data_IF_926400671860
#
_entry.id   IF_926400671860
#
_cell.length_a   1.000
_cell.length_b   1.000
_cell.length_c   1.000
_cell.angle_alpha   90.00
_cell.angle_beta   90.00
_cell.angle_gamma   90.00
#
_symmetry.space_group_name_H-M   'P 1'
#
loop_
_entity.id
_entity.type
_entity.pdbx_description
1 polymer ?
#
# COMPACT_ATOMS: atom_id res chain seq x y z
N UNK A 1 70.03 32.42 6.16
CA UNK A 1 70.13 33.70 5.15
C UNK A 1 69.46 34.20 4.93
N UNK A 2 69.12 35.53 4.83
CA UNK A 2 67.81 36.07 4.10
C UNK A 2 66.75 35.86 4.25
N UNK A 3 65.54 36.50 4.93
CA UNK A 3 64.22 37.07 4.81
C UNK A 3 64.96 38.39 3.36
N UNK A 4 63.43 38.75 3.00
CA UNK A 4 61.98 39.35 3.51
C UNK A 4 61.14 39.01 2.69
N UNK A 5 59.92 39.12 2.13
CA UNK A 5 59.14 40.47 3.29
C UNK A 5 57.76 40.71 3.00
N UNK A 6 56.73 40.04 3.90
CA UNK A 6 55.62 41.76 4.13
C UNK A 6 54.53 41.54 5.29
N UNK A 7 54.48 41.19 6.37
CA UNK A 7 54.61 43.09 6.52
C UNK A 7 52.62 42.94 6.98
N UNK A 8 52.64 42.61 8.24
CA UNK A 8 52.48 43.15 9.82
C UNK A 8 50.93 43.65 10.08
N UNK A 9 50.80 43.95 11.29
CA UNK A 9 49.07 44.06 11.69
C UNK A 9 49.27 45.33 13.11
N UNK A 10 48.10 46.00 12.73
CA UNK A 10 48.13 46.86 14.21
C UNK A 10 46.86 46.59 14.62
N UNK A 11 46.24 46.05 15.54
CA UNK A 11 46.33 46.83 17.03
C UNK A 11 45.84 48.01 17.63
N UNK A 12 44.64 48.66 18.43
CA UNK A 12 44.44 47.68 19.91
C UNK A 12 43.58 48.42 20.52
N UNK A 13 42.74 47.75 21.66
CA UNK A 13 41.42 48.88 22.54
C UNK A 13 42.18 49.91 23.47
N UNK A 14 41.71 50.16 24.67
CA UNK A 14 39.78 50.67 25.41
C UNK A 14 39.63 51.87 26.02
N UNK A 15 38.73 51.55 26.88
CA UNK A 15 38.09 52.56 27.69
C UNK A 15 38.43 53.94 27.93
N UNK A 16 37.39 54.53 28.79
CA UNK A 16 36.46 54.78 29.65
C UNK A 16 35.58 55.87 29.54
N UNK A 17 35.05 56.65 30.75
CA UNK A 17 34.54 56.07 31.70
C UNK A 17 32.85 56.78 32.07
N UNK A 18 33.02 57.26 33.45
CA UNK A 18 31.73 57.01 34.32
C UNK A 18 31.19 58.98 34.29
N UNK A 19 30.08 59.02 35.39
CA UNK A 19 29.55 60.13 36.26
C UNK A 19 29.10 61.36 35.43
N UNK A 20 28.03 62.23 35.76
CA UNK A 20 26.87 62.06 36.48
C UNK A 20 26.02 63.00 36.43
N UNK A 21 25.12 63.03 37.22
CA UNK A 21 23.93 64.02 38.03
C UNK A 21 22.73 64.52 37.21
N UNK A 22 21.67 65.27 37.98
CA UNK A 22 20.58 65.40 37.55
C UNK A 22 19.42 66.29 37.24
N UNK A 23 18.84 67.13 36.44
CA UNK A 23 17.42 67.91 36.91
C UNK A 23 16.49 67.63 36.58
N UNK A 24 15.37 67.41 37.36
CA UNK A 24 13.95 67.66 37.65
C UNK A 24 13.49 68.20 36.47
N UNK A 25 12.19 67.68 36.67
CA UNK A 25 10.94 67.47 36.26
C UNK A 25 9.81 69.10 35.70
N UNK A 26 8.45 69.22 35.41
CA UNK A 26 7.22 67.93 35.32
C UNK A 26 6.29 68.52 34.46
N UNK A 27 5.26 67.86 34.53
CA UNK A 27 3.58 67.81 34.17
C UNK A 27 3.49 67.97 32.09
N UNK A 28 2.26 67.61 31.80
CA UNK A 28 1.00 67.19 31.79
C UNK A 28 0.02 66.49 31.07
N UNK A 29 -1.40 65.81 31.10
CA UNK A 29 -1.50 64.65 29.79
C UNK A 29 -2.29 64.81 29.17
N UNK A 30 -3.13 63.88 28.16
CA UNK A 30 -3.89 63.84 27.97
C UNK A 30 -4.01 64.49 26.00
N UNK A 31 -4.00 63.15 25.28
CA UNK A 31 -4.81 63.49 23.34
C UNK A 31 -4.86 62.13 23.02
N UNK A 32 -6.01 61.37 23.29
CA UNK A 32 -6.13 60.35 22.16
C UNK A 32 -7.44 61.01 21.44
N UNK A 33 -7.33 60.71 19.81
CA UNK A 33 -8.63 60.28 19.22
C UNK A 33 -8.06 59.03 18.69
N UNK A 34 -9.55 58.10 18.77
CA UNK A 34 -10.03 57.17 17.46
C UNK A 34 -9.61 56.85 16.56
N UNK A 35 -9.60 55.81 16.48
CA UNK A 35 -9.97 54.79 15.28
C UNK A 35 -9.33 54.46 13.75
N UNK A 36 -8.81 53.76 13.76
CA UNK A 36 -8.76 53.09 12.18
C UNK A 36 -8.50 51.92 12.56
N UNK A 37 -9.92 51.16 11.35
CA UNK A 37 -9.66 49.60 11.37
C UNK A 37 -9.38 49.63 9.81
N UNK A 38 -8.15 48.89 9.99
CA UNK A 38 -7.43 48.18 9.16
C UNK A 38 -7.01 46.68 9.40
N UNK A 39 -8.57 45.86 8.98
CA UNK A 39 -8.29 44.72 8.55
C UNK A 39 -8.42 44.38 7.13
N UNK A 40 -7.03 44.83 6.49
CA UNK A 40 -6.55 44.26 5.45
C UNK A 40 -5.86 42.94 5.42
N UNK A 41 -6.37 41.65 5.80
CA UNK A 41 -5.97 40.30 5.57
C UNK A 41 -5.62 40.11 4.08
N UNK A 42 -4.24 40.24 3.95
CA UNK A 42 -3.76 39.75 2.87
C UNK A 42 -4.22 38.06 2.60
N UNK A 43 -4.59 38.05 1.44
CA UNK A 43 -4.78 36.34 0.89
C UNK A 43 -3.61 36.13 0.09
N UNK A 44 -2.58 35.46 1.08
CA UNK A 44 -1.72 34.58 0.73
C UNK A 44 -2.60 33.24 0.30
N UNK A 45 -2.18 33.22 -1.25
CA UNK A 45 -2.79 31.96 -2.28
C UNK A 45 -2.18 30.56 -1.58
N UNK A 46 -3.38 30.47 -0.77
CA UNK A 46 -2.90 28.70 -0.32
C UNK A 46 -2.95 27.91 -1.79
N UNK A 47 -2.08 27.13 -2.04
CA UNK A 47 -1.95 26.61 -3.24
C UNK A 47 -2.79 24.87 -2.91
N UNK A 48 -3.97 24.63 -1.92
CA UNK A 48 -4.73 24.25 -1.72
C UNK A 48 -5.98 23.72 -2.77
N UNK A 49 -6.22 24.75 -3.39
CA UNK A 49 -7.71 25.37 -4.05
C UNK A 49 -7.96 24.78 -5.58
N UNK A 50 -7.90 23.35 -5.93
CA UNK A 50 -7.66 22.99 -7.64
C UNK A 50 -8.60 21.28 -7.19
N UNK A 51 -8.83 20.93 -6.06
CA UNK A 51 -9.54 19.82 -6.05
C UNK A 51 -10.99 19.93 -6.25
N UNK A 52 -12.14 19.40 -7.21
CA UNK A 52 -13.39 19.65 -6.90
C UNK A 52 -13.89 19.20 -5.97
N UNK A 53 -14.37 19.44 -5.39
CA UNK A 53 -15.11 18.45 -3.99
C UNK A 53 -16.37 17.66 -4.41
N UNK A 54 -15.46 16.74 -4.64
CA UNK A 54 -16.60 15.36 -5.13
C UNK A 54 -17.32 14.64 -3.74
N UNK A 55 -18.51 14.91 -3.73
CA UNK A 55 -19.57 14.24 -2.76
C UNK A 55 -18.85 12.84 -2.16
N UNK A 56 -19.02 13.13 -0.97
CA UNK A 56 -19.01 11.35 -0.56
C UNK A 56 -19.23 10.22 -1.39
N UNK A 57 -20.27 10.04 -1.58
CA UNK A 57 -21.34 9.35 -3.02
C UNK A 57 -20.43 9.13 -4.09
N UNK A 58 -19.86 10.44 -4.84
CA UNK A 58 -19.22 10.22 -5.90
C UNK A 58 -18.11 9.58 -5.71
N UNK A 59 -16.92 9.68 -4.39
CA UNK A 59 -15.65 9.11 -4.13
C UNK A 59 -15.95 7.45 -4.21
N UNK A 60 -17.17 7.36 -3.02
CA UNK A 60 -17.63 5.77 -3.11
C UNK A 60 -18.23 5.28 -4.04
N UNK A 61 -18.30 5.85 -4.91
CA UNK A 61 -19.30 5.42 -6.54
C UNK A 61 -18.07 5.02 -7.32
N UNK A 62 -16.94 6.13 -7.73
CA UNK A 62 -15.60 6.18 -8.18
C UNK A 62 -14.79 4.44 -7.50
N UNK A 63 -14.64 4.94 -6.39
CA UNK A 63 -13.86 3.51 -5.49
C UNK A 63 -14.36 2.23 -6.32
N UNK A 64 -15.53 1.85 -6.33
CA UNK A 64 -16.30 1.13 -6.03
C UNK A 64 -16.35 0.45 -7.50
N UNK A 65 -16.36 1.19 -8.75
CA UNK A 65 -16.04 1.39 -10.17
C UNK A 65 -15.23 0.88 -10.64
N UNK A 66 -13.67 1.75 -10.07
CA UNK A 66 -12.55 1.24 -10.02
C UNK A 66 -12.06 -0.37 -9.62
N UNK A 67 -12.20 -0.45 -8.76
CA UNK A 67 -11.84 -1.42 -7.82
C UNK A 67 -12.99 -3.02 -8.66
N UNK A 68 -13.59 -3.00 -9.01
CA UNK A 68 -14.16 -3.96 -9.42
C UNK A 68 -14.35 -4.18 -11.14
N UNK A 69 -13.28 -2.40 -11.89
CA UNK A 69 -13.37 -2.87 -13.33
C UNK A 69 -11.61 -3.28 -13.59
N UNK A 70 -10.43 -3.53 -12.58
CA UNK A 70 -9.54 -3.94 -12.68
C UNK A 70 -10.19 -5.61 -12.74
N UNK A 71 -10.45 -6.22 -11.85
CA UNK A 71 -11.06 -7.94 -12.01
C UNK A 71 -11.60 -7.93 -13.75
N UNK A 72 -12.60 -7.23 -14.06
CA UNK A 72 -13.03 -7.42 -15.21
C UNK A 72 -12.35 -7.49 -16.21
N UNK A 73 -11.34 -6.42 -16.35
CA UNK A 73 -10.32 -6.19 -17.33
C UNK A 73 -9.66 -7.32 -17.48
N UNK A 74 -8.44 -8.24 -16.21
CA UNK A 74 -8.12 -9.05 -16.39
C UNK A 74 -8.90 -10.59 -16.98
N UNK A 75 -9.91 -10.67 -16.23
CA UNK A 75 -11.17 -11.65 -16.64
C UNK A 75 -11.08 -11.32 -18.63
N UNK A 76 -11.08 -10.28 -18.78
CA UNK A 76 -11.65 -9.93 -20.11
C UNK A 76 -10.04 -10.25 -21.34
N UNK A 77 -8.75 -9.75 -20.35
CA UNK A 77 -7.31 -9.74 -21.14
C UNK A 77 -7.16 -11.41 -20.72
N UNK A 78 -7.81 -12.13 -19.58
CA UNK A 78 -7.23 -13.37 -19.44
C UNK A 78 -7.85 -14.47 -20.46
N UNK A 79 -9.01 -13.86 -20.95
CA UNK A 79 -9.74 -14.91 -21.71
C UNK A 79 -9.41 -14.90 -23.31
N UNK A 80 -8.91 -13.53 -23.71
CA UNK A 80 -8.39 -12.92 -25.06
C UNK A 80 -7.17 -13.63 -25.23
N UNK A 81 -6.32 -13.88 -24.03
CA UNK A 81 -5.12 -14.67 -24.60
C UNK A 81 -5.53 -16.40 -23.95
N UNK A 82 -6.09 -16.89 -23.40
CA UNK A 82 -7.27 -18.20 -24.01
C UNK A 82 -6.94 -18.37 -25.40
N UNK A 83 -8.06 -17.47 -25.84
CA UNK A 83 -8.45 -17.09 -27.55
C UNK A 83 -7.04 -17.71 -28.63
N UNK A 84 -5.73 -16.82 -28.24
CA UNK A 84 -4.46 -16.72 -28.36
C UNK A 84 -3.48 -18.21 -28.11
N UNK A 85 -3.84 -18.45 -27.11
CA UNK A 85 -2.78 -19.77 -26.93
C UNK A 85 -4.02 -20.86 -27.63
N UNK A 86 -4.73 -21.09 -27.44
CA UNK A 86 -6.10 -22.07 -28.40
C UNK A 86 -5.58 -22.36 -29.58
N UNK A 87 -5.47 -20.82 -30.69
CA UNK A 87 -4.99 -20.62 -32.01
C UNK A 87 -3.44 -20.73 -32.05
N UNK A 88 -2.64 -20.69 -31.48
CA UNK A 88 -1.18 -21.32 -31.86
C UNK A 88 -1.10 -22.37 -31.22
N UNK A 89 -1.86 -23.48 -31.00
CA UNK A 89 -2.00 -24.68 -30.50
C UNK A 89 -1.14 -25.13 -29.06
N UNK A 90 -1.29 -24.19 -28.47
CA UNK A 90 -0.83 -23.78 -27.17
C UNK A 90 0.36 -23.81 -26.69
N UNK A 91 0.57 -22.49 -26.08
CA UNK A 91 2.25 -22.30 -25.48
C UNK A 91 2.33 -22.89 -24.30
N UNK A 92 3.78 -23.23 -23.78
CA UNK A 92 4.36 -23.95 -22.38
C UNK A 92 3.96 -22.62 -20.94
N UNK A 93 3.49 -23.56 -20.59
CA UNK A 93 2.57 -23.26 -19.18
C UNK A 93 3.32 -21.80 -18.49
N UNK A 94 4.28 -22.11 -18.16
CA UNK A 94 5.37 -20.93 -17.52
C UNK A 94 5.28 -19.36 -18.48
N UNK A 95 5.07 -19.74 -19.93
CA UNK A 95 5.16 -18.22 -21.00
C UNK A 95 3.52 -17.79 -20.93
N UNK A 96 2.67 -18.98 -20.66
CA UNK A 96 1.04 -18.99 -20.57
C UNK A 96 0.80 -17.92 -18.77
N UNK A 97 1.48 -18.42 -18.32
CA UNK A 97 1.18 -17.74 -16.73
C UNK A 97 1.65 -16.60 -16.56
N UNK A 98 3.13 -16.15 -17.63
CA UNK A 98 3.44 -15.05 -17.19
C UNK A 98 2.67 -13.70 -17.77
N UNK A 99 2.62 -14.47 -19.55
CA UNK A 99 1.22 -13.87 -19.62
C UNK A 99 0.28 -13.34 -19.27
N UNK A 100 -0.44 -13.92 -18.42
CA UNK A 100 -1.75 -13.91 -17.63
C UNK A 100 -1.39 -13.08 -16.27
N UNK A 101 -0.47 -13.06 -16.14
CA UNK A 101 0.83 -12.05 -14.68
C UNK A 101 0.68 -10.51 -15.42
N UNK A 102 1.32 -10.36 -16.78
CA UNK A 102 1.54 -9.43 -17.43
C UNK A 102 0.06 -8.58 -18.07
N UNK A 103 -1.02 -9.24 -18.13
CA UNK A 103 -2.04 -8.67 -18.52
C UNK A 103 -2.99 -8.40 -17.47
N UNK A 104 -3.01 -9.39 -16.69
CA UNK A 104 -4.19 -9.18 -15.39
C UNK A 104 -3.99 -8.41 -14.32
N UNK A 105 -2.07 -7.90 -14.34
CA UNK A 105 -1.66 -7.19 -12.95
C UNK A 105 -1.09 -5.74 -13.64
N UNK A 106 -0.37 -5.91 -14.80
CA UNK A 106 0.41 -4.83 -15.30
C UNK A 106 -0.50 -3.79 -16.31
N UNK A 107 -1.52 -4.41 -17.04
CA UNK A 107 -2.44 -3.96 -17.67
C UNK A 107 -3.43 -3.50 -16.89
N UNK A 108 -4.33 -4.67 -16.82
CA UNK A 108 -5.26 -4.37 -15.96
C UNK A 108 -5.87 -3.28 -14.44
N UNK A 109 -5.06 -4.00 -13.94
CA UNK A 109 -4.73 -3.14 -12.24
C UNK A 109 -3.83 -2.06 -12.57
N UNK A 110 -2.48 -2.25 -12.88
CA UNK A 110 -1.89 -1.12 -12.45
C UNK A 110 -1.90 -0.22 -13.79
N UNK A 111 -2.22 -0.58 -14.82
CA UNK A 111 -2.52 0.10 -16.20
C UNK A 111 -4.14 0.81 -16.09
N UNK A 112 -4.98 0.30 -15.76
CA UNK A 112 -6.40 0.82 -14.99
C UNK A 112 -6.05 1.87 -13.90
N UNK A 113 -5.25 2.08 -13.16
CA UNK A 113 -5.07 3.04 -12.21
C UNK A 113 -4.09 3.95 -12.45
N UNK A 114 -3.25 4.09 -13.14
CA UNK A 114 -2.08 4.98 -13.78
C UNK A 114 -2.79 5.85 -15.03
N UNK A 115 -3.63 5.06 -15.30
CA UNK A 115 -4.29 5.79 -16.68
C UNK A 115 -5.70 6.36 -16.29
N UNK A 116 -6.31 6.23 -15.17
CA UNK A 116 -7.41 6.32 -14.20
C UNK A 116 -6.76 7.89 -13.30
N UNK A 117 -5.20 7.85 -13.40
CA UNK A 117 -4.47 9.23 -12.51
C UNK A 117 -4.33 10.13 -13.86
N UNK A 118 -4.01 9.86 -14.87
CA UNK A 118 -3.91 10.15 -16.12
C UNK A 118 -4.58 11.22 -16.58
N UNK A 119 -5.66 10.29 -16.56
CA UNK A 119 -7.39 10.71 -16.85
C UNK A 119 -7.66 11.77 -16.35
N UNK A 120 -7.24 11.70 -14.67
CA UNK A 120 -7.13 13.36 -13.59
C UNK A 120 -6.29 14.50 -13.98
N UNK A 121 -5.38 13.95 -15.10
CA UNK A 121 -5.07 15.17 -15.44
C UNK A 121 -3.43 14.79 -14.41
N UNK A 122 -3.28 13.89 -14.04
CA UNK A 122 -1.69 13.75 -13.00
C UNK A 122 -0.64 13.68 -14.57
N UNK A 123 0.25 14.20 -13.99
CA UNK A 123 1.58 14.17 -14.73
C UNK A 123 2.31 12.98 -13.78
N UNK A 124 3.23 12.39 -15.05
CA UNK A 124 4.01 11.69 -14.48
C UNK A 124 4.65 11.89 -12.30
N UNK A 125 5.08 13.16 -12.42
CA UNK A 125 5.58 13.07 -11.13
C UNK A 125 3.83 13.29 -10.03
N UNK A 126 3.23 14.01 -10.15
CA UNK A 126 1.68 13.95 -9.96
C UNK A 126 1.47 12.49 -9.41
N UNK A 127 1.71 11.38 -10.48
CA UNK A 127 1.46 10.16 -10.57
C UNK A 127 2.23 9.91 -9.00
N UNK A 128 3.70 9.99 -9.32
CA UNK A 128 4.20 9.10 -8.33
C UNK A 128 4.78 9.71 -6.66
N UNK A 129 3.73 11.08 -6.65
CA UNK A 129 3.70 12.01 -5.46
C UNK A 129 1.95 11.50 -4.87
N UNK A 130 1.26 11.38 -5.62
CA UNK A 130 0.24 10.65 -5.36
C UNK A 130 -0.13 9.21 -4.61
N UNK A 131 0.64 8.83 -5.15
CA UNK A 131 0.98 7.34 -4.95
C UNK A 131 1.84 6.98 -3.94
N UNK A 132 2.59 8.01 -3.67
CA UNK A 132 4.11 8.05 -2.31
C UNK A 132 4.79 7.26 -2.46
N UNK A 133 5.16 7.14 -4.01
CA UNK A 133 6.31 6.31 -4.46
C UNK A 133 7.55 6.78 -3.83
N UNK A 134 8.11 6.13 -2.66
CA UNK A 134 9.03 6.06 -2.75
C UNK A 134 9.85 5.21 -1.81
N UNK A 135 11.66 5.18 -1.99
CA UNK A 135 12.35 3.95 -0.82
C UNK A 135 11.67 3.87 0.77
N UNK A 136 11.40 3.06 1.29
CA UNK A 136 11.22 2.81 2.51
C UNK A 136 12.45 3.21 3.49
N UNK A 137 12.49 3.97 4.52
CA UNK A 137 13.00 3.52 5.81
C UNK A 137 13.04 2.26 6.51
N UNK A 138 14.42 2.18 6.83
CA UNK A 138 14.86 0.95 7.86
C UNK A 138 13.34 0.86 8.63
N UNK A 139 13.33 1.53 9.46
CA UNK A 139 11.81 1.45 10.01
C UNK A 139 10.42 1.48 9.58
N UNK A 140 10.40 1.72 8.11
CA UNK A 140 9.47 0.84 7.75
C UNK A 140 9.23 -0.38 6.92
N UNK A 141 10.79 -1.02 6.48
CA UNK A 141 10.77 -2.28 6.22
C UNK A 141 10.78 -3.17 7.77
N UNK A 142 10.78 -2.49 8.97
CA UNK A 142 10.24 -3.14 10.26
C UNK A 142 8.56 -2.97 10.59
N UNK A 143 7.87 -2.30 9.76
CA UNK A 143 6.37 -2.09 9.48
C UNK A 143 6.62 -3.18 8.73
N UNK A 144 6.88 -3.34 7.90
CA UNK A 144 6.85 -4.97 6.57
C UNK A 144 6.78 -5.89 7.18
N UNK A 145 7.80 -6.32 8.59
CA UNK A 145 7.83 -7.24 9.05
C UNK A 145 6.71 -7.73 10.71
N UNK A 146 6.26 -6.40 11.27
CA UNK A 146 5.39 -6.23 11.86
C UNK A 146 4.10 -6.25 11.83
N UNK A 147 3.70 -6.27 10.37
CA UNK A 147 2.93 -5.97 9.76
C UNK A 147 1.82 -7.15 9.46
N UNK A 148 3.39 -7.98 9.29
CA UNK A 148 2.92 -9.50 8.60
C UNK A 148 3.30 -10.54 9.48
N UNK A 149 3.23 -10.32 10.81
CA UNK A 149 3.29 -10.74 12.22
C UNK A 149 1.47 -10.91 12.83
N UNK A 150 1.49 -9.33 12.53
CA UNK A 150 -0.27 -9.22 12.60
C UNK A 150 -1.28 -9.91 12.01
N UNK A 151 -1.03 -9.66 10.65
CA UNK A 151 -2.05 -10.55 9.57
C UNK A 151 -2.04 -12.06 10.07
N UNK A 152 -0.60 -12.52 10.16
CA UNK A 152 -0.76 -14.04 11.00
C UNK A 152 -1.23 -14.29 12.25
N UNK A 153 -1.50 -13.23 13.01
CA UNK A 153 -1.93 -13.45 14.16
C UNK A 153 -3.55 -13.41 13.87
N UNK A 154 -4.28 -12.41 13.27
CA UNK A 154 -5.45 -12.19 13.14
C UNK A 154 -5.83 -13.44 11.89
N UNK A 155 -4.83 -13.85 11.02
CA UNK A 155 -5.85 -15.05 10.29
C UNK A 155 -5.55 -16.37 11.46
N UNK A 156 -5.15 -16.36 12.10
CA UNK A 156 -4.89 -17.55 12.79
C UNK A 156 -5.82 -17.49 13.52
N UNK A 157 -6.22 -16.14 14.23
CA UNK A 157 -7.58 -16.40 15.17
C UNK A 157 -8.86 -16.34 14.44
N UNK A 158 -8.66 -15.89 13.30
CA UNK A 158 -10.32 -16.10 11.98
C UNK A 158 -10.57 -17.29 11.74
N UNK A 159 -9.50 -17.56 11.17
CA UNK A 159 -9.34 -19.38 11.16
C UNK A 159 -9.95 -20.64 12.28
N UNK A 160 -9.35 -20.22 13.69
CA UNK A 160 -9.67 -20.51 14.48
C UNK A 160 -11.17 -20.51 14.99
N UNK A 161 -11.66 -19.05 14.50
CA UNK A 161 -13.62 -18.78 14.48
C UNK A 161 -14.49 -19.55 13.13
N UNK A 162 -13.69 -19.94 11.86
CA UNK A 162 -14.44 -20.58 11.12
C UNK A 162 -14.06 -21.85 11.20
N UNK A 163 -13.18 -22.49 11.35
CA UNK A 163 -13.00 -23.77 12.22
C UNK A 163 -14.67 -24.02 13.31
N UNK A 164 -14.50 -23.70 14.15
CA UNK A 164 -15.25 -23.68 15.14
C UNK A 164 -16.82 -23.44 14.43
N UNK A 165 -16.72 -22.86 13.59
CA UNK A 165 -18.21 -22.39 13.26
C UNK A 165 -19.08 -23.84 12.27
N UNK A 166 -17.71 -24.66 11.68
CA UNK A 166 -18.32 -25.47 10.88
C UNK A 166 -17.85 -24.90 9.46
N UNK A 167 -17.40 -23.82 9.41
CA UNK A 167 -17.98 -23.06 7.74
C UNK A 167 -16.95 -23.79 6.97
N UNK A 168 -17.42 -23.76 5.74
CA UNK A 168 -16.07 -24.37 4.67
C UNK A 168 -15.42 -22.89 3.87
N UNK A 169 -14.45 -23.38 3.17
CA UNK A 169 -13.72 -22.31 2.41
C UNK A 169 -13.53 -22.21 1.22
N UNK A 170 -13.59 -21.33 0.13
CA UNK A 170 -12.66 -21.61 -0.99
C UNK A 170 -11.41 -21.46 -1.30
N UNK A 171 -10.84 -22.33 -1.99
CA UNK A 171 -9.80 -22.50 -2.96
C UNK A 171 -9.43 -21.39 -4.03
N UNK A 172 -8.33 -20.92 -4.06
CA UNK A 172 -7.68 -19.80 -5.38
C UNK A 172 -7.56 -20.38 -6.01
N UNK A 173 -7.78 -19.68 -7.73
CA UNK A 173 -7.20 -20.62 -9.07
C UNK A 173 -5.49 -21.17 -9.18
N UNK A 174 -5.10 -19.86 -8.63
CA UNK A 174 -3.87 -20.10 -8.24
C UNK A 174 -2.90 -20.90 -7.73
N UNK A 175 -3.41 -21.11 -6.81
CA UNK A 175 -2.85 -22.10 -5.61
C UNK A 175 -3.09 -23.44 -6.47
N UNK A 176 -4.44 -23.80 -7.11
CA UNK A 176 -4.59 -25.19 -7.47
C UNK A 176 -4.08 -25.10 -8.60
N UNK A 177 -3.43 -24.25 -9.83
CA UNK A 177 -3.22 -24.21 -10.60
C UNK A 177 -1.50 -24.26 -10.19
N UNK A 178 -0.96 -24.06 -9.36
CA UNK A 178 0.13 -24.49 -8.45
C UNK A 178 0.51 -25.72 -7.88
N UNK A 179 -0.66 -26.21 -7.21
CA UNK A 179 -0.53 -27.16 -6.67
C UNK A 179 -0.60 -28.52 -7.88
N UNK A 180 -1.41 -28.31 -8.79
CA UNK A 180 -0.86 -29.38 -10.10
C UNK A 180 0.74 -29.07 -10.72
N UNK A 181 0.99 -27.86 -10.43
CA UNK A 181 2.53 -27.63 -11.17
C UNK A 181 3.24 -27.47 -10.17
N UNK A 182 3.94 -27.65 -9.69
CA UNK A 182 4.65 -27.52 -8.44
C UNK A 182 6.18 -26.51 -9.20
N UNK A 183 6.62 -26.72 -10.66
CA UNK A 183 7.24 -26.05 -10.52
C UNK A 183 7.23 -24.66 -10.68
N UNK A 184 6.16 -24.37 -11.15
CA UNK A 184 5.77 -22.60 -11.33
C UNK A 184 5.68 -22.01 -9.99
N UNK A 185 6.11 -22.74 -8.65
CA UNK A 185 5.35 -22.08 -7.78
C UNK A 185 7.05 -20.96 -7.34
N UNK A 186 8.01 -21.18 -7.76
CA UNK A 186 9.73 -20.25 -7.71
C UNK A 186 8.59 -18.85 -8.11
N UNK A 187 8.18 -19.12 -9.41
CA UNK A 187 8.13 -18.30 -10.74
C UNK A 187 6.49 -17.33 -9.38
N UNK A 188 5.55 -18.16 -8.84
CA UNK A 188 4.63 -16.81 -8.07
C UNK A 188 5.47 -16.30 -7.14
N UNK A 189 5.99 -16.85 -6.46
CA UNK A 189 7.01 -16.40 -5.20
C UNK A 189 7.49 -14.87 -5.74
N UNK A 190 8.05 -14.95 -6.65
CA UNK A 190 8.67 -13.78 -7.09
C UNK A 190 7.67 -13.23 -7.87
N UNK A 191 7.24 -13.34 -8.60
CA UNK A 191 6.27 -12.78 -9.02
C UNK A 191 5.03 -11.41 -8.10
N UNK A 192 4.67 -12.15 -6.80
CA UNK A 192 4.23 -12.09 -5.56
C UNK A 192 4.57 -10.19 -5.46
N UNK A 193 5.94 -10.19 -5.15
CA UNK A 193 6.76 -8.89 -4.95
C UNK A 193 7.00 -8.20 -6.37
N UNK A 194 6.91 -8.64 -7.62
CA UNK A 194 7.16 -7.70 -8.42
C UNK A 194 5.98 -7.11 -9.39
N UNK A 195 5.10 -8.09 -9.29
CA UNK A 195 3.93 -7.87 -10.15
C UNK A 195 2.69 -7.84 -9.12
N UNK A 196 2.37 -8.57 -8.44
CA UNK A 196 0.81 -8.73 -7.92
C UNK A 196 0.77 -7.64 -6.65
N UNK A 197 1.95 -8.13 -5.73
CA UNK A 197 1.22 -7.02 -4.44
C UNK A 197 1.47 -5.18 -4.87
N UNK A 198 2.89 -5.06 -6.23
CA UNK A 198 2.29 -3.81 -6.71
C UNK A 198 1.77 -3.19 -7.42
N UNK A 199 1.06 -3.92 -8.73
CA UNK A 199 -0.14 -3.72 -8.78
C UNK A 199 -1.50 -3.76 -8.46
N UNK A 200 -1.98 -4.70 -7.66
CA UNK A 200 -2.77 -4.74 -6.32
C UNK A 200 -2.95 -3.69 -5.68
N UNK A 201 -1.99 -3.31 -4.77
CA UNK A 201 -2.14 -2.11 -3.84
C UNK A 201 -1.74 -0.89 -4.59
N UNK A 202 -1.20 -0.42 -5.52
CA UNK A 202 -1.44 0.50 -6.52
C UNK A 202 -2.63 0.78 -6.90
N UNK A 203 -3.63 0.19 -7.23
CA UNK A 203 -4.80 -0.10 -7.74
C UNK A 203 -5.90 0.30 -6.54
N UNK A 204 -5.63 -0.58 -4.72
CA UNK A 204 -6.33 -0.66 -3.93
C UNK A 204 -6.33 0.39 -2.81
N UNK A 205 -4.56 0.52 -2.84
CA UNK A 205 -4.57 1.84 -1.51
C UNK A 205 -3.91 3.34 -2.70
N UNK A 206 -3.59 2.99 -3.48
CA UNK A 206 -3.49 3.98 -4.36
C UNK A 206 -4.35 5.01 -4.62
N UNK A 207 -5.55 4.28 -5.78
CA UNK A 207 -6.54 4.71 -5.83
C UNK A 207 -7.49 4.59 -5.57
N UNK A 208 -8.31 3.35 -5.29
CA UNK A 208 -9.04 2.68 -4.25
C UNK A 208 -9.78 3.82 -2.89
N UNK A 209 -8.38 3.16 -2.38
CA UNK A 209 -8.52 3.75 -0.55
C UNK A 209 -7.99 5.85 -1.22
N UNK A 210 -6.92 6.23 -1.82
CA UNK A 210 -7.03 7.67 -2.44
C UNK A 210 -8.10 8.44 -2.28
N UNK A 211 -8.62 7.63 -3.12
CA UNK A 211 -9.97 8.93 -4.02
C UNK A 211 -11.02 8.72 -2.84
N UNK A 212 -11.29 7.44 -1.76
CA UNK A 212 -11.81 7.64 -0.73
C UNK A 212 -11.47 8.55 0.46
N UNK A 213 -9.91 8.59 0.51
CA UNK A 213 -9.93 9.57 1.48
C UNK A 213 -9.77 10.89 0.97
N UNK A 214 -9.72 11.22 -0.36
CA UNK A 214 -10.34 12.86 -0.64
C UNK A 214 -11.54 12.69 -0.09
N UNK A 215 -12.65 12.12 -0.17
CA UNK A 215 -13.38 12.98 0.64
C UNK A 215 -13.92 11.93 1.67
N UNK A 216 -13.38 11.22 2.63
CA UNK A 216 -13.79 10.73 3.84
C UNK A 216 -12.63 10.48 5.12
N UNK A 217 -13.17 10.43 6.37
CA UNK A 217 -11.78 10.31 6.95
C UNK A 217 -11.36 8.48 6.90
N UNK A 218 -9.72 8.56 7.41
CA UNK A 218 -8.84 7.72 7.17
C UNK A 218 -9.70 6.23 7.40
N UNK A 219 -10.26 6.14 8.64
CA UNK A 219 -11.03 4.88 8.98
C UNK A 219 -11.77 4.30 7.80
N UNK A 220 -13.23 4.86 7.81
CA UNK A 220 -13.82 4.24 7.01
C UNK A 220 -13.49 4.07 5.41
N UNK A 221 -12.33 5.19 4.69
CA UNK A 221 -12.09 4.64 3.74
C UNK A 221 -11.06 3.60 3.47
N UNK A 222 -10.53 3.20 4.24
CA UNK A 222 -9.39 1.82 4.73
C UNK A 222 -10.48 0.83 4.89
N UNK A 223 -11.94 1.30 5.41
CA UNK A 223 -12.62 -0.61 5.23
C UNK A 223 -13.28 -0.63 4.11
N UNK A 224 -13.64 0.62 3.42
CA UNK A 224 -14.76 0.58 2.18
C UNK A 224 -13.64 -0.15 0.96
N UNK A 225 -12.44 0.42 0.98
CA UNK A 225 -11.49 -0.15 0.26
C UNK A 225 -11.46 -1.62 0.51
N UNK A 226 -11.23 -1.85 1.94
CA UNK A 226 -10.82 -3.16 1.95
C UNK A 226 -11.97 -4.10 1.73
N UNK A 227 -12.87 -3.65 1.94
CA UNK A 227 -14.40 -4.47 1.43
C UNK A 227 -14.67 -4.62 0.19
N UNK A 228 -13.99 -3.90 -0.83
CA UNK A 228 -14.11 -3.45 -1.87
C UNK A 228 -12.89 -4.69 -2.60
N UNK A 229 -11.71 -4.29 -2.13
CA UNK A 229 -10.19 -5.41 -2.55
C UNK A 229 -10.95 -7.56 -2.00
N UNK A 230 -11.46 -7.21 -1.31
CA UNK A 230 -11.76 -8.32 0.13
C UNK A 230 -12.94 -9.08 -0.85
N UNK A 231 -14.07 -8.39 -1.34
CA UNK A 231 -15.15 -8.86 -1.93
C UNK A 231 -14.75 -9.40 -3.44
N UNK A 232 -14.00 -8.64 -3.96
CA UNK A 232 -13.63 -8.83 -5.73
C UNK A 232 -12.80 -10.19 -6.00
N UNK A 233 -12.22 -10.76 -5.14
CA UNK A 233 -11.51 -12.12 -4.61
C UNK A 233 -12.93 -13.47 -5.32
N UNK A 234 -14.08 -12.79 -5.10
CA UNK A 234 -14.81 -14.12 -5.58
C UNK A 234 -14.59 -14.36 -6.84
N UNK A 235 -14.04 -14.12 -8.10
CA UNK A 235 -13.94 -14.01 -9.00
C UNK A 235 -12.65 -15.04 -9.38
N UNK A 236 -11.67 -14.73 -7.93
CA UNK A 236 -10.35 -15.97 -8.18
C UNK A 236 -10.56 -17.18 -7.52
N UNK A 237 -11.66 -17.36 -6.61
CA UNK A 237 -12.34 -18.41 -5.50
C UNK A 237 -13.04 -19.48 -6.48
N UNK A 238 -12.77 -20.79 -6.58
CA UNK A 238 -13.27 -21.89 -6.66
C UNK A 238 -14.40 -22.50 -5.76
N UNK A 239 -15.05 -23.22 -6.18
CA UNK A 239 -16.33 -24.10 -5.08
C UNK A 239 -17.44 -23.14 -4.60
N UNK A 240 -18.33 -23.62 -3.96
CA UNK A 240 -19.60 -23.32 -3.76
C UNK A 240 -19.49 -21.84 -3.08
N UNK A 241 -20.71 -21.48 -2.88
CA UNK A 241 -20.90 -19.64 -2.95
C UNK A 241 -20.76 -19.24 -1.52
N UNK A 242 -20.79 -20.16 -0.35
CA UNK A 242 -20.72 -20.36 0.84
C UNK A 242 -19.45 -20.09 1.10
N UNK A 243 -18.61 -21.26 0.77
CA UNK A 243 -17.38 -21.13 0.99
C UNK A 243 -16.29 -20.08 0.59
N UNK A 244 -16.87 -19.18 -0.75
CA UNK A 244 -16.11 -18.14 -1.49
C UNK A 244 -16.63 -17.02 -0.21
N UNK A 245 -17.58 -16.96 -0.06
CA UNK A 245 -17.47 -15.53 0.89
C UNK A 245 -17.43 -15.64 2.54
N UNK A 246 -16.92 -17.06 2.71
CA UNK A 246 -15.74 -17.31 3.81
C UNK A 246 -14.31 -16.54 3.55
N UNK A 247 -13.90 -17.01 2.79
CA UNK A 247 -12.70 -16.55 2.08
C UNK A 247 -12.41 -15.39 1.92
N UNK A 248 -14.02 -14.64 1.77
CA UNK A 248 -13.92 -13.02 1.06
C UNK A 248 -13.68 -12.65 2.49
N UNK A 249 -14.79 -12.92 3.68
CA UNK A 249 -14.34 -12.44 4.99
C UNK A 249 -13.05 -12.96 5.63
N UNK A 250 -12.62 -13.90 5.46
CA UNK A 250 -10.80 -13.83 6.16
C UNK A 250 -10.02 -12.90 5.21
N UNK A 251 -10.15 -12.72 3.76
CA UNK A 251 -9.68 -12.01 3.09
C UNK A 251 -9.13 -10.37 3.58
N UNK A 252 -10.79 -9.79 4.11
CA UNK A 252 -11.04 -8.47 4.75
C UNK A 252 -9.96 -8.39 5.71
N UNK A 253 -9.63 -9.31 6.74
CA UNK A 253 -8.74 -8.71 8.18
C UNK A 253 -6.74 -8.37 7.58
N UNK A 254 -6.60 -8.87 6.33
CA UNK A 254 -5.27 -8.80 5.69
C UNK A 254 -5.23 -7.37 4.94
N UNK A 255 -6.47 -6.87 4.21
CA UNK A 255 -6.78 -5.92 3.82
C UNK A 255 -6.61 -4.90 4.87
N UNK A 256 -7.07 -4.77 5.75
CA UNK A 256 -7.56 -3.96 6.31
C UNK A 256 -5.77 -3.28 6.95
N UNK A 257 -4.92 -4.34 7.29
CA UNK A 257 -3.48 -3.95 7.84
C UNK A 257 -2.68 -3.69 6.40
N UNK A 258 -2.99 -3.98 5.13
CA UNK A 258 -2.11 -3.38 4.16
C UNK A 258 -2.79 -1.66 4.24
N UNK A 259 -3.94 -1.34 4.26
CA UNK A 259 -4.99 -0.43 4.10
C UNK A 259 -4.19 0.99 5.45
N UNK A 260 -4.07 0.24 6.49
CA UNK A 260 -3.77 0.78 7.89
C UNK A 260 -2.02 1.11 7.48
N UNK A 261 -1.34 0.62 6.87
CA UNK A 261 -0.32 0.60 6.64
C UNK A 261 0.52 1.39 5.59
N UNK A 262 -0.48 1.61 4.86
CA UNK A 262 -0.50 2.47 3.73
C UNK A 262 -0.74 4.31 4.30
N UNK A 263 -1.89 4.32 4.96
CA UNK A 263 -2.34 5.60 5.41
C UNK A 263 -1.37 5.96 6.80
N UNK A 264 -0.80 5.04 7.20
CA UNK A 264 0.42 5.50 8.48
C UNK A 264 1.81 6.32 7.38
N UNK A 265 2.09 4.97 6.52
CA UNK A 265 3.51 5.78 5.90
C UNK A 265 3.72 6.72 4.78
N UNK A 266 2.52 6.67 4.13
CA UNK A 266 2.35 7.55 2.94
C UNK A 266 2.84 7.11 2.06
N UNK A 267 3.03 5.80 1.72
CA UNK A 267 4.38 5.10 0.71
C UNK A 267 3.82 3.78 0.58
N UNK A 268 3.61 3.87 -0.96
CA UNK A 268 2.91 2.33 -1.34
C UNK A 268 3.57 1.23 -1.41
N UNK A 269 5.34 1.76 -1.38
CA UNK A 269 6.20 0.42 -1.41
C UNK A 269 5.99 -0.95 -0.27
N UNK A 270 5.81 0.22 1.34
CA UNK A 270 5.58 -0.59 1.94
C UNK A 270 4.47 -1.32 2.18
N UNK A 271 3.19 -1.23 2.12
CA UNK A 271 1.54 -2.29 1.67
C UNK A 271 2.13 -3.03 0.05
N UNK A 272 2.61 -3.04 -0.56
CA UNK A 272 2.96 -3.55 -1.41
C UNK A 272 4.08 -4.43 -0.98
N UNK A 273 5.45 -4.31 -0.52
CA UNK A 273 5.88 -5.51 0.04
C UNK A 273 5.26 -6.33 1.41
N UNK A 274 4.99 -6.03 2.24
CA UNK A 274 3.86 -6.61 3.05
C UNK A 274 3.09 -7.35 2.53
N UNK A 275 2.20 -7.13 1.33
CA UNK A 275 1.28 -8.19 0.55
C UNK A 275 1.99 -9.39 -0.29
N UNK A 276 2.96 -8.83 -0.63
CA UNK A 276 4.12 -9.43 -1.87
C UNK A 276 4.43 -10.70 -0.99
N UNK A 277 5.49 -10.00 0.30
CA UNK A 277 5.73 -10.89 1.90
C UNK A 277 4.63 -12.08 2.29
N UNK A 278 3.30 -11.35 2.13
CA UNK A 278 2.36 -12.27 2.70
C UNK A 278 2.23 -13.17 1.71
N UNK A 279 1.74 -13.09 0.14
CA UNK A 279 1.75 -14.08 -0.73
C UNK A 279 2.52 -15.12 -1.20
N UNK A 280 3.64 -14.71 -0.99
CA UNK A 280 4.97 -15.12 -1.11
C UNK A 280 5.16 -16.06 -0.28
N UNK A 281 4.85 -16.03 1.12
CA UNK A 281 4.70 -17.24 2.16
C UNK A 281 3.83 -17.94 2.23
N UNK A 282 2.84 -17.65 1.42
CA UNK A 282 1.78 -18.72 1.56
C UNK A 282 1.82 -19.59 0.40
N UNK A 283 2.56 -19.19 -0.76
CA UNK A 283 3.58 -19.49 -1.86
C UNK A 283 4.62 -20.99 -1.83
N UNK A 284 5.09 -20.03 -0.86
CA UNK A 284 6.48 -21.12 -0.19
C UNK A 284 5.87 -21.96 0.55
N UNK A 285 5.09 -21.93 1.48
CA UNK A 285 4.77 -23.14 2.45
C UNK A 285 3.79 -24.38 1.46
N UNK A 286 3.27 -23.43 0.78
CA UNK A 286 2.45 -24.27 -0.93
C UNK A 286 3.55 -25.23 -1.18
N UNK A 287 4.70 -24.76 -1.89
CA UNK A 287 5.25 -25.41 -2.34
C UNK A 287 6.43 -26.46 -1.44
N UNK A 288 6.66 -26.30 -0.12
CA UNK A 288 7.10 -26.97 0.62
C UNK A 288 6.01 -28.74 1.06
N UNK A 289 4.75 -27.89 0.93
CA UNK A 289 3.76 -28.80 1.31
C UNK A 289 3.41 -29.81 0.53
N UNK A 290 3.35 -29.76 -1.22
CA UNK A 290 3.36 -30.25 -2.15
C UNK A 290 4.24 -31.08 -2.49
N UNK A 291 5.93 -30.51 -2.19
CA UNK A 291 7.34 -31.05 -2.56
C UNK A 291 7.55 -32.66 -1.56
N UNK A 292 7.54 -32.17 -0.31
CA UNK A 292 7.97 -32.48 0.54
C UNK A 292 6.95 -33.26 1.65
N UNK A 293 5.56 -33.67 0.88
CA UNK A 293 4.78 -33.90 1.98
C UNK A 293 4.49 -35.57 2.53
N UNK A 294 5.90 -36.48 1.83
CA UNK A 294 5.88 -37.63 2.41
C UNK A 294 6.90 -38.07 3.39
N UNK A 295 7.78 -36.89 3.16
CA UNK A 295 8.79 -36.63 4.43
C UNK A 295 8.42 -35.76 5.58
N UNK A 296 7.60 -35.15 5.15
CA UNK A 296 6.57 -34.80 6.23
C UNK A 296 5.69 -35.30 6.99
N UNK A 297 4.52 -36.24 6.23
CA UNK A 297 4.51 -37.64 7.26
C UNK A 297 5.60 -38.30 7.59
N UNK A 298 6.32 -39.19 7.08
CA UNK A 298 7.18 -39.94 7.62
C UNK A 298 8.08 -39.47 9.39
N UNK A 299 8.01 -37.78 9.18
CA UNK A 299 8.55 -37.15 10.52
C UNK A 299 7.56 -37.08 11.35
N UNK A 300 6.39 -36.88 11.23
CA UNK A 300 4.86 -37.08 11.64
C UNK A 300 5.23 -38.39 12.84
N UNK A 301 5.00 -38.86 11.52
CA UNK A 301 5.00 -40.31 12.30
C UNK A 301 5.88 -40.93 13.44
N UNK A 302 7.59 -40.65 12.81
CA UNK A 302 8.41 -40.74 13.63
C UNK A 302 8.37 -40.03 14.65
N UNK A 303 7.53 -38.42 14.68
CA UNK A 303 8.12 -38.17 15.99
C UNK A 303 6.72 -38.43 16.82
N UNK A 304 5.45 -39.03 17.00
CA UNK A 304 4.35 -39.71 17.70
C UNK A 304 5.19 -40.74 18.46
N UNK A 305 5.92 -41.73 17.42
CA UNK A 305 6.42 -42.63 18.16
C UNK A 305 7.55 -42.17 19.16
N UNK A 306 8.40 -41.32 18.86
CA UNK A 306 9.12 -40.88 20.04
C UNK A 306 8.40 -39.87 21.05
N UNK A 307 7.06 -39.94 21.05
CA UNK A 307 6.39 -39.62 22.60
C UNK A 307 5.74 -40.60 23.21
N UNK A 308 6.19 -41.33 24.34
CA UNK A 308 4.99 -42.34 24.63
C UNK A 308 4.20 -41.31 25.82
N UNK A 309 2.78 -41.73 25.35
CA UNK A 309 1.52 -41.81 26.24
C UNK A 309 1.84 -41.77 27.99
#
# INVERSE_FOLDING_TARGET
>A
MTDPSRDDPVDRAPAADATDDDSVAPDDPASEPAVEDDSTANPATDPSATAPNDSPAVAVAVALALGVLGPVLALLGGQGLFLVDTAVGGLPLAVYVLLTLIVGQYVAFGGLAVGYLAWRGFDRSGIVSYLGVRRPSLTEIGLVVGGWVVIVITLLVVSSVVQLLGAETASNQSAELAIQNPTIIPLFVVAMFLVVGPCEEILYRGVVQGRLRESLPAAPAIAIASAIFAFIHVMALTGGVSGRLTTVAILFFPSLVFGAVYEYTENLVVPALLHGLHNAVIFTLLYVTVTYSDELQEMAEGGAALLPL
#
